data_IF_282307807745
#
_entry.id   IF_282307807745
#
_cell.length_a   1.000
_cell.length_b   1.000
_cell.length_c   1.000
_cell.angle_alpha   90.00
_cell.angle_beta   90.00
_cell.angle_gamma   90.00
#
_symmetry.space_group_name_H-M   'P 1'
#
loop_
_entity.id
_entity.type
_entity.pdbx_description
1 polymer ?
#
# COMPACT_ATOMS: atom_id res chain seq x y z
N UNK A 1 0.63 -16.77 -32.10
CA UNK A 1 0.94 -16.41 -30.25
C UNK A 1 0.18 -15.89 -30.22
N UNK A 2 -0.96 -16.30 -30.02
CA UNK A 2 -1.76 -14.95 -29.41
C UNK A 2 -3.06 -15.57 -28.18
N UNK A 3 -2.94 -16.45 -27.65
CA UNK A 3 -3.95 -16.96 -26.79
C UNK A 3 -3.11 -17.40 -25.01
N UNK A 4 -1.48 -17.31 -25.13
CA UNK A 4 -0.76 -17.79 -23.94
C UNK A 4 -0.65 -15.98 -22.97
N UNK A 5 -0.85 -15.05 -23.53
CA UNK A 5 -0.90 -13.88 -22.69
C UNK A 5 -1.81 -13.25 -21.98
N UNK A 6 -2.90 -13.94 -22.62
CA UNK A 6 -4.69 -12.80 -22.27
C UNK A 6 -4.23 -14.05 -20.65
N UNK A 7 -3.93 -15.09 -20.75
CA UNK A 7 -4.11 -15.75 -19.35
C UNK A 7 -3.20 -15.44 -17.75
N UNK A 8 -2.52 -14.69 -18.43
CA UNK A 8 -0.98 -13.80 -17.41
C UNK A 8 -1.67 -12.43 -16.94
N UNK A 9 -2.69 -12.02 -17.63
CA UNK A 9 -3.42 -10.62 -17.22
C UNK A 9 -4.68 -10.91 -16.70
N UNK A 10 -4.81 -12.13 -16.11
CA UNK A 10 -6.65 -11.91 -15.45
C UNK A 10 -6.96 -11.86 -14.28
N UNK A 11 -7.31 -10.90 -13.67
CA UNK A 11 -7.23 -9.94 -12.65
C UNK A 11 -7.53 -11.22 -11.21
N UNK A 12 -8.01 -12.04 -11.65
CA UNK A 12 -8.94 -12.96 -10.60
C UNK A 12 -7.75 -14.21 -10.63
N UNK A 13 -7.17 -14.36 -11.62
CA UNK A 13 -6.02 -15.21 -11.30
C UNK A 13 -5.09 -13.85 -11.10
N UNK A 14 -4.33 -13.71 -10.81
CA UNK A 14 -3.40 -12.77 -9.89
C UNK A 14 -3.66 -12.86 -8.62
N UNK A 15 -5.40 -12.55 -8.00
CA UNK A 15 -5.51 -12.45 -6.93
C UNK A 15 -5.60 -13.62 -5.93
N UNK A 16 -5.78 -14.84 -6.55
CA UNK A 16 -5.84 -16.27 -6.08
C UNK A 16 -3.77 -16.47 -5.83
N UNK A 17 -3.31 -16.32 -6.48
CA UNK A 17 -1.60 -16.19 -6.76
C UNK A 17 -1.18 -15.49 -6.01
N UNK A 18 -1.33 -14.08 -5.26
CA UNK A 18 -1.10 -13.12 -4.41
C UNK A 18 -1.65 -13.99 -3.45
N UNK A 19 -2.81 -14.54 -2.60
CA UNK A 19 -3.78 -14.70 -1.63
C UNK A 19 -2.65 -16.18 -1.33
N UNK A 20 -2.40 -17.03 -2.12
CA UNK A 20 -1.79 -18.06 -1.86
C UNK A 20 -0.36 -17.60 -1.72
N UNK A 21 0.22 -17.17 -1.73
CA UNK A 21 1.63 -16.04 -1.56
C UNK A 21 1.61 -16.22 -0.19
N UNK A 22 1.11 -15.30 -0.19
CA UNK A 22 0.44 -14.47 1.39
C UNK A 22 0.51 -15.04 2.49
N UNK A 23 -0.90 -16.42 2.12
CA UNK A 23 -0.91 -17.22 3.11
C UNK A 23 0.73 -18.52 3.36
N UNK A 24 1.31 -18.48 2.04
CA UNK A 24 2.84 -19.38 2.39
C UNK A 24 3.91 -18.64 2.98
N UNK A 25 3.65 -16.90 3.50
CA UNK A 25 4.47 -16.23 3.88
C UNK A 25 4.40 -16.21 4.95
N UNK A 26 2.81 -16.09 6.01
CA UNK A 26 2.42 -16.02 6.90
C UNK A 26 2.76 -17.44 7.78
N UNK A 27 2.98 -19.01 7.10
CA UNK A 27 4.19 -20.16 7.68
C UNK A 27 5.22 -19.89 8.13
N UNK A 28 5.93 -18.85 7.06
CA UNK A 28 7.87 -18.65 7.66
C UNK A 28 8.03 -17.65 8.41
N UNK A 29 8.68 -17.93 9.53
CA UNK A 29 8.64 -16.81 10.57
C UNK A 29 10.12 -15.93 9.95
N UNK A 30 9.26 -14.96 8.63
CA UNK A 30 10.04 -13.90 8.12
C UNK A 30 9.23 -12.66 7.90
N UNK A 31 9.36 -11.58 8.52
CA UNK A 31 7.89 -10.43 8.92
C UNK A 31 8.46 -9.81 7.74
N UNK A 32 9.43 -9.48 7.44
CA UNK A 32 9.80 -8.77 6.26
C UNK A 32 9.09 -8.80 4.86
N UNK A 33 9.33 -10.21 4.45
CA UNK A 33 8.66 -10.78 3.24
C UNK A 33 7.06 -10.85 3.40
N UNK A 34 6.73 -11.09 4.32
CA UNK A 34 4.79 -11.19 4.10
C UNK A 34 4.46 -9.65 4.15
N UNK A 35 5.23 -8.97 5.35
CA UNK A 35 4.87 -7.34 4.90
C UNK A 35 4.94 -6.68 3.80
N UNK A 36 5.78 -6.74 2.81
CA UNK A 36 5.91 -6.77 1.64
C UNK A 36 4.61 -7.39 0.44
N UNK A 37 4.53 -8.75 0.72
CA UNK A 37 3.61 -9.57 0.09
C UNK A 37 2.34 -9.06 0.99
N UNK A 38 1.73 -8.61 1.53
CA UNK A 38 0.51 -7.77 1.80
C UNK A 38 0.19 -6.21 0.91
N UNK A 39 1.18 -5.78 1.28
CA UNK A 39 1.74 -4.70 0.91
C UNK A 39 1.11 -4.31 -1.00
N UNK A 40 1.92 -5.45 -1.53
CA UNK A 40 1.50 -5.85 -3.01
C UNK A 40 0.64 -5.71 -2.85
N UNK A 41 -0.11 -7.25 -2.44
CA UNK A 41 -1.77 -7.46 -2.64
C UNK A 41 -2.46 -6.06 -2.43
N UNK A 42 -2.29 -5.60 -1.10
CA UNK A 42 -2.89 -4.21 -1.26
C UNK A 42 -3.02 -3.40 -1.98
N UNK A 43 -2.16 -3.13 -2.90
CA UNK A 43 -1.98 -2.26 -3.81
C UNK A 43 -3.11 -3.05 -4.93
N UNK A 44 -2.83 -3.82 -5.32
CA UNK A 44 -3.45 -5.08 -6.71
C UNK A 44 -4.92 -4.82 -6.20
N UNK A 45 -5.46 -5.32 -4.82
CA UNK A 45 -7.05 -5.39 -4.59
C UNK A 45 -7.64 -3.39 -4.51
N UNK A 46 -6.66 -2.48 -4.18
CA UNK A 46 -7.22 -0.94 -4.84
C UNK A 46 -7.37 -0.73 -5.79
N UNK A 47 -6.57 -1.48 -6.29
CA UNK A 47 -6.54 -1.59 -8.30
C UNK A 47 -7.91 -1.84 -8.86
N UNK A 48 -8.26 -2.71 -8.11
CA UNK A 48 -9.52 -3.54 -8.34
C UNK A 48 -10.61 -3.68 -7.97
N UNK A 49 -10.56 -1.92 -6.87
CA UNK A 49 -11.84 -1.76 -6.40
C UNK A 49 -12.30 -2.30 -4.79
N UNK A 50 -11.52 -3.51 -4.42
CA UNK A 50 -11.72 -4.18 -3.43
C UNK A 50 -11.24 -3.85 -2.02
N UNK A 51 -11.39 -2.57 -1.86
CA UNK A 51 -11.00 -1.60 -0.51
C UNK A 51 -10.91 -2.31 0.96
N UNK A 52 -11.85 -3.06 0.76
CA UNK A 52 -11.92 -3.63 1.82
C UNK A 52 -11.22 -5.03 2.58
N UNK A 53 -10.43 -5.26 1.51
CA UNK A 53 -9.40 -6.33 1.53
C UNK A 53 -7.97 -5.99 1.40
N UNK A 54 -7.95 -4.15 0.73
CA UNK A 54 -6.67 -3.61 0.89
C UNK A 54 -6.43 -3.02 2.32
N UNK A 55 -7.65 -2.96 2.81
CA UNK A 55 -7.73 -2.28 3.93
C UNK A 55 -7.24 -3.46 5.24
N UNK A 56 -7.49 -4.48 4.52
CA UNK A 56 -7.04 -5.77 5.75
C UNK A 56 -6.03 -6.31 5.65
N UNK A 57 -5.13 -6.18 4.43
CA UNK A 57 -4.05 -6.32 4.22
C UNK A 57 -2.87 -4.96 4.65
N UNK A 58 -3.37 -3.89 4.77
CA UNK A 58 -2.45 -2.82 5.51
C UNK A 58 -3.20 -2.92 7.16
N UNK A 59 -4.10 -3.59 7.46
CA UNK A 59 -4.02 -3.55 9.15
C UNK A 59 -2.94 -4.44 10.23
N UNK A 60 -3.10 -5.55 8.77
CA UNK A 60 -1.88 -6.55 9.01
C UNK A 60 -0.61 -6.17 9.16
N UNK A 61 -0.14 -5.24 8.02
CA UNK A 61 1.47 -4.76 7.79
C UNK A 61 1.36 -3.29 8.90
N UNK A 62 0.23 -2.48 9.41
CA UNK A 62 0.65 -2.07 10.27
C UNK A 62 1.11 -2.97 11.87
N UNK A 63 -0.02 -3.74 11.91
CA UNK A 63 0.27 -4.49 13.04
C UNK A 63 2.06 -4.89 13.27
N UNK A 64 2.26 -5.60 12.31
CA UNK A 64 3.55 -5.98 11.75
C UNK A 64 4.63 -5.14 12.62
N UNK A 65 4.60 -4.32 11.28
CA UNK A 65 5.69 -3.24 11.31
C UNK A 65 5.62 -2.04 13.03
N UNK A 66 4.59 -1.80 13.25
CA UNK A 66 4.96 -1.48 14.59
C UNK A 66 5.50 -2.28 15.65
N UNK A 67 4.91 -3.36 15.70
CA UNK A 67 5.48 -4.39 16.75
C UNK A 67 7.03 -4.85 16.75
N UNK A 68 7.28 -4.78 15.33
CA UNK A 68 8.75 -5.47 15.09
C UNK A 68 9.68 -4.13 14.59
N UNK A 69 9.19 -2.78 15.13
CA UNK A 69 9.80 -1.23 15.15
C UNK A 69 10.09 -0.72 13.61
N UNK A 70 9.57 -1.44 12.69
CA UNK A 70 9.67 -1.57 11.16
C UNK A 70 9.84 -0.11 10.21
N UNK A 71 10.50 0.74 10.61
CA UNK A 71 10.05 2.27 10.28
C UNK A 71 9.83 2.29 8.46
N UNK A 72 10.58 1.82 7.91
CA UNK A 72 10.94 1.64 6.18
C UNK A 72 9.24 1.39 6.04
N UNK A 73 8.97 -0.01 6.25
CA UNK A 73 7.63 -0.56 6.19
C UNK A 73 6.47 0.59 6.35
N UNK A 74 6.73 1.05 7.70
CA UNK A 74 5.68 2.21 7.91
C UNK A 74 5.69 3.35 6.95
N UNK A 75 6.61 3.57 6.26
CA UNK A 75 6.41 4.66 5.29
C UNK A 75 6.04 3.80 4.37
N UNK A 76 5.57 2.81 3.67
CA UNK A 76 4.79 2.57 2.57
C UNK A 76 3.57 2.13 3.25
N UNK A 77 3.39 1.77 4.29
CA UNK A 77 2.15 1.50 4.82
C UNK A 77 1.26 2.76 4.40
N UNK A 78 2.03 3.69 5.32
CA UNK A 78 1.20 5.51 5.21
C UNK A 78 0.87 5.70 3.51
N UNK A 79 2.15 5.59 2.53
CA UNK A 79 2.02 5.57 1.24
C UNK A 79 0.76 5.12 0.66
N UNK A 80 0.66 3.36 0.93
CA UNK A 80 -0.51 2.53 0.36
C UNK A 80 -1.85 3.57 0.97
N UNK A 81 -1.70 3.37 2.17
CA UNK A 81 -3.31 3.96 3.27
C UNK A 81 -3.47 5.01 2.24
N UNK A 82 -3.19 6.33 1.85
CA UNK A 82 -2.84 7.63 1.47
C UNK A 82 -3.87 7.13 -0.29
N UNK A 83 -2.80 6.39 -0.88
CA UNK A 83 -3.44 5.95 -1.99
C UNK A 83 -5.00 4.93 -1.69
N UNK A 84 -5.03 4.30 -0.90
CA UNK A 84 -6.35 3.87 -0.83
C UNK A 84 -7.66 5.04 -0.71
N UNK A 85 -7.23 5.31 0.15
CA UNK A 85 -8.18 6.82 1.35
C UNK A 85 -8.29 7.66 0.03
N UNK A 86 -7.39 8.12 -1.06
CA UNK A 86 -7.73 8.70 -2.28
C UNK A 86 -8.89 8.02 -3.08
N UNK A 87 -8.54 7.19 -3.66
CA UNK A 87 -9.55 5.96 -3.88
C UNK A 87 -10.97 5.89 -3.69
N UNK A 88 -10.85 5.83 -2.28
CA UNK A 88 -12.37 6.00 -1.61
C UNK A 88 -13.01 7.73 -1.26
N UNK A 89 -11.99 8.49 -1.85
CA UNK A 89 -12.37 9.93 -1.96
C UNK A 89 -12.38 10.60 -0.26
N UNK A 90 -11.85 9.91 0.56
CA UNK A 90 -11.59 10.26 1.74
C UNK A 90 -10.60 11.14 1.82
N UNK A 91 -10.49 12.45 1.20
CA UNK A 91 -9.20 13.42 1.07
C UNK A 91 -8.16 13.42 2.78
N UNK A 92 -9.42 14.07 3.71
CA UNK A 92 -9.00 14.59 5.36
C UNK A 92 -8.36 13.18 5.60
N UNK A 93 -8.09 11.95 5.71
CA UNK A 93 -7.30 11.13 5.67
C UNK A 93 -6.23 10.49 5.27
N UNK A 94 -6.78 10.99 3.83
CA UNK A 94 -5.22 10.61 2.55
C UNK A 94 -4.10 11.56 3.16
N UNK A 95 -4.61 12.95 3.81
CA UNK A 95 -3.55 14.17 4.02
C UNK A 95 -3.07 13.36 5.09
N UNK A 96 -3.35 13.19 6.25
CA UNK A 96 -2.98 12.55 7.54
C UNK A 96 -2.30 11.68 7.08
N UNK A 97 -2.74 10.49 6.47
CA UNK A 97 -1.32 9.33 6.00
C UNK A 97 0.10 9.81 5.32
N UNK A 98 -0.26 10.99 4.34
CA UNK A 98 0.72 11.39 3.41
C UNK A 98 1.71 12.24 4.16
N UNK A 99 0.94 13.03 5.51
CA UNK A 99 2.08 13.83 6.41
C UNK A 99 2.56 12.94 7.19
N UNK A 100 2.53 11.68 7.66
CA UNK A 100 2.79 10.84 8.52
C UNK A 100 4.23 10.26 7.40
N UNK A 101 3.74 9.70 6.33
CA UNK A 101 4.51 9.17 5.01
C UNK A 101 5.89 10.27 5.34
N UNK A 102 5.38 11.07 5.08
CA UNK A 102 6.66 12.49 4.64
C UNK A 102 7.41 12.44 5.70
N UNK A 103 7.20 12.51 7.54
CA UNK A 103 7.78 12.89 8.23
C UNK A 103 8.42 11.45 8.36
N UNK A 104 8.21 9.90 8.27
CA UNK A 104 9.38 9.05 8.10
C UNK A 104 10.13 8.85 7.55
N UNK A 105 9.69 8.97 5.82
CA UNK A 105 10.89 9.66 5.07
C UNK A 105 11.86 10.82 5.35
N UNK A 106 11.60 11.54 6.13
CA UNK A 106 12.85 12.73 6.44
C UNK A 106 13.45 12.24 7.37
N UNK A 107 12.82 11.59 8.35
CA UNK A 107 13.46 10.70 9.37
C UNK A 107 13.94 9.68 9.62
N UNK A 108 14.13 8.76 8.47
CA UNK A 108 14.74 7.87 7.95
C UNK A 108 16.02 7.73 7.28
N UNK A 109 15.88 9.05 6.36
CA UNK A 109 16.21 9.00 5.16
C UNK A 109 16.40 8.75 4.03
N UNK A 110 15.01 7.42 3.59
CA UNK A 110 14.46 6.64 2.92
C UNK A 110 14.06 7.61 1.97
N UNK A 111 14.94 8.37 0.79
CA UNK A 111 14.41 9.24 -0.36
C UNK A 111 14.05 8.59 -1.02
N UNK A 112 14.35 6.97 -1.31
CA UNK A 112 13.95 6.27 -2.49
C UNK A 112 12.12 6.48 -2.85
N UNK A 113 11.50 7.03 -1.76
CA UNK A 113 10.30 7.25 -1.57
C UNK A 113 9.66 8.81 -1.87
N UNK A 114 10.93 9.54 -1.90
CA UNK A 114 10.28 11.29 -2.01
C UNK A 114 9.70 10.99 -3.68
N UNK A 115 9.64 10.51 -4.55
CA UNK A 115 8.95 10.41 -6.04
C UNK A 115 7.14 10.16 -5.46
N UNK A 116 7.02 9.30 -4.35
CA UNK A 116 5.79 8.57 -4.31
C UNK A 116 5.28 9.70 -3.80
N UNK A 117 6.08 10.16 -2.16
CA UNK A 117 5.59 11.16 -1.88
C UNK A 117 4.87 12.36 -2.54
N UNK A 118 5.87 13.46 -3.55
CA UNK A 118 5.43 14.39 -4.37
C UNK A 118 4.45 13.67 -5.44
N UNK A 119 4.27 12.73 -5.61
CA UNK A 119 3.17 12.29 -6.56
C UNK A 119 1.94 12.48 -5.80
N UNK A 120 1.63 11.88 -4.51
CA UNK A 120 0.14 12.02 -3.65
C UNK A 120 -0.01 13.47 -3.48
N UNK A 121 1.24 14.32 -3.24
CA UNK A 121 0.91 15.59 -2.61
C UNK A 121 0.43 16.03 -3.65
N UNK A 122 0.70 16.65 -4.75
CA UNK A 122 0.00 16.63 -6.63
C UNK A 122 -1.37 15.59 -6.19
N UNK A 123 -1.66 14.84 -6.33
CA UNK A 123 -2.76 14.45 -6.37
C UNK A 123 -4.55 15.11 -5.37
N UNK A 124 -3.43 14.99 -4.27
CA UNK A 124 -4.19 15.81 -3.32
C UNK A 124 -4.30 17.38 -3.70
N UNK A 125 -3.66 17.95 -3.94
CA UNK A 125 -3.97 19.00 -4.04
C UNK A 125 -4.39 19.45 -5.04
N UNK A 126 -4.42 18.84 -6.37
CA UNK A 126 -5.69 18.40 -7.47
C UNK A 126 -6.86 18.07 -7.05
N UNK A 127 -7.28 17.60 -6.02
CA UNK A 127 -8.43 16.49 -5.96
C UNK A 127 -9.40 17.65 -5.10
N UNK A 128 -8.76 19.32 -4.63
CA UNK A 128 -9.70 19.92 -3.69
C UNK A 128 -8.55 20.37 -2.87
N UNK A 129 -9.20 21.34 -2.13
CA UNK A 129 -8.42 22.54 -1.38
C UNK A 129 -8.22 21.95 -0.14
N UNK A 130 -7.71 21.91 1.32
CA UNK A 130 -7.91 21.73 2.34
C UNK A 130 -8.56 22.49 2.90
N UNK A 131 -9.58 22.82 3.08
CA UNK A 131 -10.82 24.13 3.89
C UNK A 131 -9.61 24.36 5.01
N UNK A 132 -9.41 25.07 5.69
CA UNK A 132 -8.49 25.49 6.87
C UNK A 132 -9.12 25.86 8.15
#
# INVERSE_FOLDING_TARGET
MGRACQLLDDPDTAIIHLGQSVDFLRKLNAPEFLVRGLLARASFCREQGQFESARRDLDEVLEIAERCGMRLFLTDYHLESCRLLLAENDLPSARDHLAQATKLVAATGYHRRDQEVLELEKLLAAAGPVDD
#
